data_IF_130212140565
#
_entry.id   IF_130212140565
#
_cell.length_a   1.000
_cell.length_b   1.000
_cell.length_c   1.000
_cell.angle_alpha   90.00
_cell.angle_beta   90.00
_cell.angle_gamma   90.00
#
_symmetry.space_group_name_H-M   'P 1'
#
loop_
_entity.id
_entity.type
_entity.pdbx_description
1 polymer ?
#
# COMPACT_ATOMS: atom_id res chain seq x y z
N UNK A 1 23.76 16.12 8.17
CA UNK A 1 23.69 17.07 6.81
C UNK A 1 23.68 16.06 6.03
N UNK A 2 23.28 14.88 5.86
CA UNK A 2 23.46 13.36 4.63
C UNK A 2 22.68 13.61 4.20
N UNK A 3 21.18 13.91 3.97
CA UNK A 3 19.76 13.69 3.69
C UNK A 3 19.59 13.98 2.46
N UNK A 4 20.33 14.95 1.68
CA UNK A 4 20.17 15.79 0.24
C UNK A 4 21.39 15.60 -0.83
N UNK A 5 22.18 14.35 -0.46
CA UNK A 5 22.53 13.75 -1.49
C UNK A 5 22.19 12.44 -1.78
N UNK A 6 20.92 11.61 -0.87
CA UNK A 6 20.74 10.12 -1.59
C UNK A 6 19.34 10.62 -2.56
N UNK A 7 19.01 11.82 -2.60
CA UNK A 7 17.47 12.57 -3.21
C UNK A 7 18.22 12.92 -4.66
N UNK A 8 19.35 13.66 -4.26
CA UNK A 8 19.46 14.27 -5.64
C UNK A 8 20.15 13.02 -6.36
N UNK A 9 20.95 12.01 -6.01
CA UNK A 9 21.55 10.79 -6.93
C UNK A 9 20.23 9.86 -7.39
N UNK A 10 19.39 9.72 -6.76
CA UNK A 10 17.91 8.97 -7.49
C UNK A 10 17.20 9.70 -8.37
N UNK A 11 17.24 11.27 -8.04
CA UNK A 11 16.62 11.92 -9.28
C UNK A 11 17.30 12.10 -10.23
N UNK A 12 19.00 12.24 -10.24
CA UNK A 12 19.78 11.96 -11.10
C UNK A 12 19.52 10.58 -11.67
N UNK A 13 19.89 9.75 -11.35
CA UNK A 13 19.41 8.03 -11.83
C UNK A 13 18.01 8.23 -12.66
N UNK A 14 17.11 9.01 -12.50
CA UNK A 14 15.48 8.89 -12.55
C UNK A 14 15.65 9.99 -14.25
N UNK A 15 16.27 10.70 -14.11
CA UNK A 15 16.67 11.59 -15.18
C UNK A 15 17.53 10.69 -16.51
N UNK A 16 18.47 9.72 -16.06
CA UNK A 16 19.79 9.56 -16.82
C UNK A 16 19.68 8.24 -17.73
N UNK A 17 18.89 7.69 -17.21
CA UNK A 17 18.43 5.88 -17.21
C UNK A 17 16.92 6.02 -17.18
N UNK A 18 17.00 4.79 -17.75
CA UNK A 18 15.32 4.35 -18.45
C UNK A 18 15.10 3.28 -17.29
N UNK A 19 13.44 2.81 -16.74
CA UNK A 19 13.49 1.92 -15.58
C UNK A 19 13.76 0.54 -16.07
N UNK A 20 13.62 0.20 -17.83
CA UNK A 20 13.96 -0.95 -18.51
C UNK A 20 15.67 -0.85 -18.56
N UNK A 21 16.21 0.10 -18.75
CA UNK A 21 17.94 -0.10 -18.79
C UNK A 21 18.32 -0.55 -17.53
N UNK A 22 17.80 0.05 -16.42
CA UNK A 22 18.15 -0.03 -14.86
C UNK A 22 18.09 -1.38 -14.77
N UNK A 23 16.78 -1.60 -14.44
CA UNK A 23 16.39 -3.23 -14.21
C UNK A 23 17.49 -4.26 -14.62
N UNK A 24 17.96 -3.60 -16.24
CA UNK A 24 18.66 -4.75 -17.35
C UNK A 24 20.33 -5.19 -16.23
N UNK A 25 20.79 -3.67 -15.25
CA UNK A 25 22.14 -3.71 -14.72
C UNK A 25 21.47 -4.26 -13.00
N UNK A 26 20.98 -4.05 -12.85
CA UNK A 26 20.65 -4.56 -11.32
C UNK A 26 19.61 -5.89 -11.03
N UNK A 27 20.34 -6.64 -10.17
CA UNK A 27 19.19 -7.35 -9.46
C UNK A 27 18.10 -6.83 -8.77
N UNK A 28 17.22 -8.19 -8.45
CA UNK A 28 15.82 -7.67 -8.39
C UNK A 28 15.53 -7.24 -6.49
N UNK A 29 16.39 -7.90 -5.66
CA UNK A 29 16.20 -6.97 -4.43
C UNK A 29 16.32 -5.88 -4.17
N UNK A 30 17.78 -5.30 -4.59
CA UNK A 30 18.11 -3.75 -5.14
C UNK A 30 17.40 -2.72 -5.79
N UNK A 31 16.67 -3.38 -6.53
CA UNK A 31 15.46 -2.40 -7.68
C UNK A 31 14.60 -2.26 -6.08
N UNK A 32 13.85 -3.30 -5.71
CA UNK A 32 12.53 -3.16 -4.66
C UNK A 32 13.40 -1.96 -3.41
N UNK A 33 14.65 -1.88 -3.05
CA UNK A 33 14.88 -1.08 -2.50
C UNK A 33 15.67 -0.27 -2.80
N UNK A 34 15.83 0.10 -4.18
CA UNK A 34 15.92 1.62 -4.26
C UNK A 34 14.26 2.31 -4.98
N UNK A 35 13.49 1.29 -5.23
CA UNK A 35 12.06 1.65 -5.56
C UNK A 35 11.61 2.31 -4.27
N UNK A 36 11.44 1.78 -3.45
CA UNK A 36 11.30 2.02 -1.94
C UNK A 36 12.08 3.55 -1.33
N UNK A 37 13.13 3.66 -1.72
CA UNK A 37 13.81 4.71 -1.42
C UNK A 37 13.14 6.03 -2.26
N UNK A 38 12.90 5.79 -3.55
CA UNK A 38 12.12 6.79 -4.54
C UNK A 38 11.34 7.02 -4.05
N UNK A 39 9.97 6.25 -3.58
CA UNK A 39 8.56 6.41 -2.92
C UNK A 39 8.97 7.27 -1.72
N UNK A 40 9.57 7.09 -0.70
CA UNK A 40 9.16 7.35 0.73
C UNK A 40 10.29 8.62 0.83
N UNK A 41 10.44 9.11 -0.10
CA UNK A 41 11.47 10.23 -0.69
C UNK A 41 10.88 11.35 0.61
N UNK A 42 11.47 12.26 0.93
CA UNK A 42 11.45 13.46 2.15
C UNK A 42 10.67 14.59 1.49
N UNK A 43 11.50 15.03 0.15
CA UNK A 43 10.50 15.67 -0.96
C UNK A 43 9.54 15.38 -1.42
N UNK A 44 9.05 14.65 -1.34
CA UNK A 44 7.62 13.82 -1.93
C UNK A 44 7.51 14.29 -3.26
N UNK A 45 9.01 13.94 -4.05
CA UNK A 45 8.96 14.18 -5.40
C UNK A 45 7.74 13.26 -6.29
N UNK A 46 6.45 13.37 -6.80
CA UNK A 46 6.06 12.55 -7.45
C UNK A 46 6.29 12.43 -8.48
N UNK A 47 7.43 12.49 -9.41
CA UNK A 47 7.83 12.03 -10.58
C UNK A 47 8.92 11.13 -10.41
N UNK A 48 9.36 11.31 -8.99
CA UNK A 48 10.38 10.31 -8.95
C UNK A 48 9.52 8.99 -8.07
N UNK A 49 8.50 9.00 -7.31
CA UNK A 49 7.10 8.15 -7.05
C UNK A 49 7.06 7.81 -8.49
N UNK A 50 6.65 8.52 -9.50
CA UNK A 50 5.54 7.92 -10.81
C UNK A 50 7.23 6.56 -11.18
N UNK A 51 8.35 7.22 -11.46
CA UNK A 51 9.51 6.49 -12.16
C UNK A 51 9.67 5.25 -11.01
N UNK A 52 9.32 5.09 -9.82
CA UNK A 52 9.63 3.95 -8.85
C UNK A 52 8.58 2.89 -9.29
N UNK A 53 7.57 3.90 -9.56
CA UNK A 53 6.19 2.51 -9.90
C UNK A 53 6.56 2.07 -11.36
N UNK A 54 7.38 3.06 -12.45
CA UNK A 54 7.64 1.83 -13.81
C UNK A 54 9.02 1.20 -13.58
N UNK A 55 9.73 1.25 -12.60
CA UNK A 55 10.95 0.17 -12.04
C UNK A 55 9.85 -1.22 -12.00
N UNK A 56 9.23 -1.22 -10.88
CA UNK A 56 8.48 -1.96 -9.91
C UNK A 56 7.67 -2.35 -11.49
N UNK A 57 7.13 -1.85 -12.66
CA UNK A 57 6.63 -2.60 -13.30
C UNK A 57 7.05 -3.71 -14.69
N UNK A 58 8.87 -2.71 -14.59
CA UNK A 58 9.54 -3.70 -15.31
C UNK A 58 9.73 -4.67 -14.60
N UNK A 59 10.37 -4.53 -13.13
CA UNK A 59 10.81 -5.93 -12.29
C UNK A 59 10.00 -6.84 -12.80
N UNK A 60 8.87 -6.74 -12.12
CA UNK A 60 7.71 -7.86 -12.61
C UNK A 60 7.78 -8.36 -13.65
N UNK A 61 7.98 -7.70 -14.82
CA UNK A 61 8.17 -8.63 -16.51
C UNK A 61 9.19 -9.12 -16.49
N UNK A 62 10.53 -8.55 -15.64
CA UNK A 62 11.75 -9.52 -16.00
C UNK A 62 12.18 -10.74 -15.14
N UNK A 63 11.48 -10.40 -13.75
CA UNK A 63 11.40 -11.29 -13.01
C UNK A 63 10.00 -11.73 -12.33
N UNK A 64 9.33 -12.43 -13.16
CA UNK A 64 8.02 -13.47 -12.80
C UNK A 64 8.17 -14.08 -11.80
N UNK A 65 8.87 -15.18 -11.72
CA UNK A 65 9.40 -16.08 -10.82
C UNK A 65 9.54 -15.29 -8.94
N UNK A 66 10.49 -14.07 -9.36
CA UNK A 66 10.61 -14.36 -7.94
C UNK A 66 9.49 -12.80 -7.33
N UNK A 67 8.85 -12.39 -8.19
CA UNK A 67 7.94 -11.01 -7.89
C UNK A 67 6.79 -12.29 -7.36
N UNK A 68 6.11 -13.49 -8.39
CA UNK A 68 5.12 -14.32 -8.22
C UNK A 68 5.87 -14.91 -6.62
N UNK A 69 6.77 -14.98 -6.21
CA UNK A 69 7.19 -16.06 -4.53
C UNK A 69 6.30 -15.22 -4.07
N UNK A 70 5.67 -14.00 -3.71
CA UNK A 70 4.88 -13.39 -1.96
C UNK A 70 3.71 -12.57 -2.86
N UNK A 71 2.72 -12.85 -2.14
CA UNK A 71 1.59 -12.11 -2.57
C UNK A 71 1.74 -9.92 -2.07
N UNK A 72 3.34 -10.32 -1.51
CA UNK A 72 3.61 -8.67 -0.95
C UNK A 72 4.14 -7.84 -2.04
N UNK A 73 4.72 -8.31 -3.26
CA UNK A 73 4.97 -7.40 -4.44
C UNK A 73 3.89 -7.06 -4.73
N UNK A 74 2.82 -7.80 -5.02
CA UNK A 74 1.37 -7.10 -5.39
C UNK A 74 0.64 -6.14 -4.59
N UNK A 75 0.92 -6.48 -3.09
CA UNK A 75 0.46 -5.02 -2.21
C UNK A 75 0.82 -4.22 -1.83
N UNK A 76 2.57 -4.26 -2.56
CA UNK A 76 3.50 -3.25 -2.64
C UNK A 76 3.35 -2.37 -3.28
N UNK A 77 3.08 -2.75 -4.93
CA UNK A 77 2.94 -2.21 -5.70
C UNK A 77 1.18 -1.46 -6.04
N UNK A 78 0.44 -2.17 -5.48
CA UNK A 78 -1.43 -1.70 -4.77
C UNK A 78 -0.86 -0.32 -4.13
N UNK A 79 -0.06 -0.66 -3.33
CA UNK A 79 0.16 0.57 -2.18
C UNK A 79 0.95 1.54 -3.08
N UNK A 80 1.77 1.30 -3.94
CA UNK A 80 2.66 2.78 -4.64
C UNK A 80 1.71 3.13 -5.59
N UNK A 81 0.89 2.94 -6.06
CA UNK A 81 -0.37 2.81 -7.06
C UNK A 81 -1.54 4.02 -5.93
N UNK A 82 -1.44 3.77 -4.47
CA UNK A 82 -2.30 4.41 -3.61
C UNK A 82 -1.72 6.03 -3.61
N UNK A 83 -0.15 5.88 -3.75
CA UNK A 83 0.84 6.97 -3.48
C UNK A 83 0.46 8.02 -4.61
N UNK A 84 0.41 7.21 -5.64
CA UNK A 84 0.69 8.21 -6.54
C UNK A 84 -0.57 8.33 -7.39
N UNK A 85 -2.03 7.99 -6.29
CA UNK A 85 -3.32 8.65 -7.00
C UNK A 85 -3.85 7.87 -8.15
N UNK A 86 -3.20 6.22 -8.51
CA UNK A 86 -3.43 5.60 -9.69
C UNK A 86 -4.66 4.40 -8.95
N UNK A 87 -5.92 5.10 -8.62
CA UNK A 87 -6.97 4.01 -7.83
C UNK A 87 -7.52 2.54 -8.83
N UNK A 88 -7.57 2.76 -9.81
CA UNK A 88 -8.04 1.38 -10.67
C UNK A 88 -6.49 0.21 -10.67
N UNK A 89 -5.20 1.01 -10.90
CA UNK A 89 -4.17 0.07 -10.75
C UNK A 89 -4.08 -0.49 -9.19
N UNK A 90 -4.30 0.72 -8.14
CA UNK A 90 -4.69 0.31 -7.07
C UNK A 90 -5.05 -0.99 -6.52
N UNK A 91 -6.31 -0.83 -6.74
CA UNK A 91 -7.34 -1.80 -6.24
C UNK A 91 -7.08 -3.25 -7.14
N UNK A 92 -6.55 -2.89 -8.49
CA UNK A 92 -5.97 -4.51 -9.29
C UNK A 92 -4.88 -5.12 -9.01
N UNK A 93 -4.11 -4.70 -8.02
CA UNK A 93 -3.31 -4.59 -7.42
C UNK A 93 -3.25 -5.17 -5.98
N UNK A 94 -3.97 -4.75 -5.25
CA UNK A 94 -4.62 -5.38 -4.24
C UNK A 94 -5.11 -6.68 -4.04
N UNK A 95 -6.37 -7.03 -5.34
CA UNK A 95 -7.00 -7.76 -5.62
C UNK A 95 -5.81 -8.96 -6.32
N UNK A 96 -5.31 -8.92 -7.07
CA UNK A 96 -4.48 -10.11 -7.10
C UNK A 96 -3.25 -10.40 -5.56
N UNK A 97 -2.92 -9.45 -5.02
CA UNK A 97 -2.43 -9.53 -3.39
C UNK A 97 -3.42 -10.66 -2.41
N UNK A 98 -4.49 -10.27 -2.62
CA UNK A 98 -5.41 -11.07 -1.86
C UNK A 98 -5.43 -12.84 -2.13
N UNK A 99 -5.80 -12.77 -3.49
CA UNK A 99 -5.78 -13.94 -4.32
C UNK A 99 -4.35 -15.01 -4.09
N UNK A 100 -3.48 -14.46 -3.70
CA UNK A 100 -2.50 -15.08 -3.49
C UNK A 100 -1.40 -14.95 -1.83
N UNK A 101 -2.37 -14.10 -1.40
CA UNK A 101 -1.95 -14.33 0.25
C UNK A 101 -2.71 -15.30 1.24
N UNK A 102 -2.30 -15.79 2.32
CA UNK A 102 -2.34 -17.21 3.42
C UNK A 102 -3.54 -16.47 3.62
N UNK A 103 -4.62 -17.91 4.17
CA UNK A 103 -5.06 -17.87 4.86
C UNK A 103 -4.79 -18.44 6.80
N UNK A 104 -5.28 -17.52 7.22
CA UNK A 104 -5.96 -16.23 7.75
C UNK A 104 -5.82 -14.85 6.59
N UNK A 105 -6.38 -13.78 5.52
CA UNK A 105 -5.71 -13.22 4.83
C UNK A 105 -4.85 -12.20 5.82
N UNK A 106 -3.96 -11.49 5.48
CA UNK A 106 -3.14 -10.47 6.72
C UNK A 106 -3.80 -9.59 6.73
N UNK A 107 -3.72 -8.51 7.67
CA UNK A 107 -5.35 -7.76 8.33
C UNK A 107 -4.17 -6.33 7.35
N UNK A 108 -3.65 -6.22 7.45
CA UNK A 108 -3.09 -5.17 6.63
C UNK A 108 -3.52 -4.75 5.17
N UNK A 109 -3.64 -6.03 4.18
CA UNK A 109 -4.04 -6.54 3.51
C UNK A 109 -5.57 -5.99 3.14
N UNK A 110 -6.84 -6.84 3.69
CA UNK A 110 -7.93 -6.31 3.87
C UNK A 110 -8.05 -5.26 4.46
N UNK A 111 -7.51 -4.26 4.82
CA UNK A 111 -7.63 -3.14 5.10
C UNK A 111 -7.27 -2.22 4.22
N UNK A 112 -6.33 -2.26 3.26
CA UNK A 112 -6.00 -1.41 2.27
C UNK A 112 -6.66 -2.21 1.22
N UNK A 113 -7.31 -2.64 0.90
CA UNK A 113 -8.19 -3.10 -0.37
C UNK A 113 -9.73 -2.24 0.14
N UNK A 114 -10.06 -2.42 1.53
CA UNK A 114 -11.38 -2.28 1.78
C UNK A 114 -11.20 -0.27 1.87
N UNK A 115 -10.16 0.18 2.25
CA UNK A 115 -9.65 1.32 1.65
C UNK A 115 -10.04 2.10 0.51
N UNK A 116 -10.42 1.00 -0.97
CA UNK A 116 -10.69 1.56 -2.23
C UNK A 116 -11.97 1.95 -2.17
N UNK A 117 -12.66 1.89 -1.56
CA UNK A 117 -14.22 2.13 -1.36
C UNK A 117 -14.25 3.93 -1.12
N UNK A 118 -13.42 4.13 -1.42
CA UNK A 118 -13.32 6.06 -1.43
C UNK A 118 -12.63 6.19 -2.67
N UNK A 119 -12.67 5.53 -3.62
CA UNK A 119 -11.78 6.02 -4.68
C UNK A 119 -12.87 7.11 -5.59
N UNK A 120 -12.40 8.03 -5.83
CA UNK A 120 -12.63 8.67 -7.30
C UNK A 120 -13.39 7.97 -8.30
N UNK A 121 -14.60 8.78 -8.45
CA UNK A 121 -15.71 8.00 -9.17
C UNK A 121 -16.45 7.35 -9.18
N UNK A 122 -16.89 6.09 -9.89
CA UNK A 122 -17.28 4.40 -9.13
C UNK A 122 -16.02 3.72 -8.13
N UNK A 123 -16.26 3.87 -6.93
CA UNK A 123 -15.38 2.59 -6.44
C UNK A 123 -15.35 1.01 -6.71
N UNK A 124 -14.37 0.47 -6.90
CA UNK A 124 -14.36 -1.12 -7.46
C UNK A 124 -14.94 -1.96 -6.05
N UNK A 125 -15.06 -1.46 -4.94
CA UNK A 125 -15.97 -1.93 -3.63
C UNK A 125 -17.17 -1.38 -3.24
N UNK A 126 -17.82 -1.47 -2.60
CA UNK A 126 -18.84 -0.85 -1.90
C UNK A 126 -18.40 -0.12 -0.29
N UNK A 127 -18.87 0.56 0.36
CA UNK A 127 -18.52 1.12 1.66
C UNK A 127 -19.01 -0.65 2.98
N UNK A 128 -20.31 -1.42 2.17
CA UNK A 128 -20.51 -2.49 3.13
C UNK A 128 -19.92 -3.58 2.71
N UNK A 129 -19.22 -3.96 1.41
CA UNK A 129 -18.08 -4.84 1.30
C UNK A 129 -16.94 -4.30 2.13
N UNK A 130 -16.75 -2.97 2.34
CA UNK A 130 -15.09 -2.59 3.28
C UNK A 130 -15.75 -2.34 4.22
N UNK A 131 -16.31 -2.02 5.27
CA UNK A 131 -17.03 -3.05 6.25
C UNK A 131 -16.65 -4.45 6.68
N UNK A 132 -17.33 -5.12 5.94
CA UNK A 132 -16.73 -6.14 6.19
C UNK A 132 -15.26 -7.15 5.95
N UNK A 133 -14.74 -6.26 5.38
CA UNK A 133 -12.89 -6.96 5.10
C UNK A 133 -12.33 -6.40 6.67
N UNK A 134 -12.78 -5.03 6.78
CA UNK A 134 -12.31 -4.67 8.15
C UNK A 134 -12.70 -5.31 8.99
N UNK A 135 -13.93 -5.89 9.23
CA UNK A 135 -14.20 -6.30 10.50
C UNK A 135 -13.55 -7.76 10.34
N UNK A 136 -13.37 -8.75 9.15
CA UNK A 136 -12.34 -9.65 9.58
C UNK A 136 -11.19 -9.40 9.73
N UNK A 137 -10.44 -8.19 8.87
CA UNK A 137 -9.18 -8.12 9.46
C UNK A 137 -8.69 -7.74 10.90
N UNK A 138 -10.10 -7.31 12.14
CA UNK A 138 -10.35 -7.28 13.26
C UNK A 138 -10.56 -8.21 14.18
N UNK A 139 -10.86 -9.13 13.65
CA UNK A 139 -11.46 -10.43 14.29
C UNK A 139 -10.92 -11.39 15.40
N UNK A 140 -9.28 -11.33 15.55
CA UNK A 140 -8.52 -11.52 16.97
C UNK A 140 -8.03 -10.51 17.48
N UNK A 141 -8.06 -9.21 16.87
CA UNK A 141 -7.25 -7.66 17.88
C UNK A 141 -7.84 -6.78 16.90
N UNK A 142 -7.62 -5.42 17.63
CA UNK A 142 -7.99 -4.52 16.86
C UNK A 142 -6.46 -4.04 16.51
N UNK A 143 -6.57 -3.36 15.38
CA UNK A 143 -5.33 -2.51 14.91
C UNK A 143 -5.96 -1.14 15.03
N UNK A 144 -4.90 -0.02 14.85
CA UNK A 144 -5.35 1.28 14.18
C UNK A 144 -5.97 1.97 13.42
N UNK A 145 -5.58 1.27 12.63
CA UNK A 145 -5.61 1.70 10.85
C UNK A 145 -7.45 1.06 10.13
N UNK A 146 -7.47 -0.13 11.27
CA UNK A 146 -8.52 -0.73 11.03
C UNK A 146 -9.91 -0.26 11.78
N UNK A 147 -9.55 0.20 12.75
CA UNK A 147 -10.94 1.09 13.67
C UNK A 147 -10.94 1.75 13.12
N UNK A 148 -9.75 2.86 12.74
CA UNK A 148 -10.25 4.46 11.66
C UNK A 148 -10.44 4.22 11.13
N UNK A 149 -10.18 3.44 10.27
CA UNK A 149 -11.26 2.93 8.70
C UNK A 149 -12.77 2.60 9.22
N UNK A 150 -12.92 2.00 10.01
CA UNK A 150 -14.02 1.35 10.24
C UNK A 150 -15.22 2.68 10.95
N UNK A 151 -14.45 4.02 11.72
CA UNK A 151 -15.29 4.92 12.17
C UNK A 151 -15.47 5.69 10.81
N UNK A 152 -14.70 5.73 9.95
CA UNK A 152 -14.87 6.64 8.83
C UNK A 152 -15.85 6.13 7.60
N UNK A 153 -15.92 4.79 7.47
CA UNK A 153 -17.21 3.91 7.26
C UNK A 153 -18.15 4.36 7.74
N UNK A 154 -18.45 4.41 9.00
CA UNK A 154 -19.99 4.44 9.73
C UNK A 154 -20.65 5.61 9.77
N UNK A 155 -19.67 6.77 9.84
CA UNK A 155 -20.00 8.20 9.47
C UNK A 155 -20.00 7.95 8.10
N UNK A 156 -19.45 7.97 6.97
CA UNK A 156 -19.72 8.14 5.78
C UNK A 156 -21.30 7.32 5.10
N UNK A 157 -21.73 6.71 5.99
CA UNK A 157 -23.12 5.99 5.56
C UNK A 157 -23.81 6.44 6.68
N UNK A 158 -23.87 7.31 7.81
CA UNK A 158 -24.59 8.12 8.43
C UNK A 158 -24.64 7.17 10.12
N UNK A 159 -24.02 6.28 10.08
CA UNK A 159 -24.67 5.36 11.14
C UNK A 159 -23.59 6.05 12.58
N UNK A 160 -24.12 6.62 12.82
CA UNK A 160 -23.98 7.35 14.17
C UNK A 160 -23.85 6.19 15.63
N UNK A 161 -24.61 5.08 15.82
CA UNK A 161 -23.92 4.74 16.79
C UNK A 161 -23.16 3.91 16.70
N UNK A 162 -22.74 2.94 15.04
CA UNK A 162 -21.37 2.43 15.30
C UNK A 162 -20.35 3.18 14.91
N UNK A 163 -20.42 4.35 14.74
CA UNK A 163 -19.20 5.44 14.21
C UNK A 163 -18.82 6.09 15.89
N UNK A 164 -19.72 6.14 16.73
CA UNK A 164 -19.49 6.36 18.20
C UNK A 164 -18.76 5.13 19.16
N UNK A 165 -18.86 3.97 18.77
CA UNK A 165 -18.66 2.53 19.09
C UNK A 165 -17.12 2.76 18.71
N UNK A 166 -17.06 2.83 17.68
CA UNK A 166 -15.34 2.50 16.94
C UNK A 166 -14.56 4.05 17.51
N UNK A 167 -15.28 4.86 17.51
CA UNK A 167 -14.30 6.15 17.93
C UNK A 167 -13.89 5.91 19.78
N UNK A 168 -14.67 5.43 20.47
CA UNK A 168 -14.51 4.80 21.55
C UNK A 168 -13.25 4.03 22.17
N UNK A 169 -13.31 3.27 20.97
CA UNK A 169 -12.24 2.21 20.85
C UNK A 169 -11.16 2.77 20.28
N UNK A 170 -10.81 3.89 19.33
CA UNK A 170 -10.32 4.51 18.80
C UNK A 170 -8.99 5.08 20.08
N UNK A 171 -9.58 5.85 20.93
CA UNK A 171 -9.29 6.71 21.88
C UNK A 171 -8.83 5.87 22.74
N UNK A 172 -9.01 4.42 23.15
CA UNK A 172 -8.29 3.58 24.28
C UNK A 172 -7.51 2.97 23.34
N UNK A 173 -7.51 2.97 22.19
CA UNK A 173 -6.34 1.76 21.59
C UNK A 173 -4.98 2.13 21.99
N UNK A 174 -3.85 1.53 22.39
CA UNK A 174 -2.27 1.79 22.20
C UNK A 174 -1.67 1.74 20.78
N UNK A 175 -1.48 3.15 20.13
CA UNK A 175 -1.25 3.19 18.85
C UNK A 175 -0.02 2.16 18.50
N UNK A 176 0.85 2.52 19.00
CA UNK A 176 2.28 2.29 18.75
C UNK A 176 2.53 0.11 19.18
N UNK A 177 1.44 -0.46 20.17
CA UNK A 177 1.16 -1.91 20.09
C UNK A 177 0.34 -2.23 18.85
N UNK A 178 -0.77 -1.33 18.19
CA UNK A 178 -1.79 -1.63 17.47
C UNK A 178 -1.93 -1.35 16.25
N UNK A 179 -0.29 -0.86 15.33
CA UNK A 179 -0.17 -0.71 13.99
C UNK A 179 0.65 -1.40 13.89
N UNK A 180 -0.12 -1.82 12.11
CA UNK A 180 0.05 -2.54 11.09
C UNK A 180 1.67 -2.42 10.67
N UNK A 181 2.19 -3.60 10.22
CA UNK A 181 3.39 -3.61 8.99
C UNK A 181 3.03 -2.94 7.84
N UNK A 182 3.72 -1.71 7.51
CA UNK A 182 3.37 -1.38 6.17
C UNK A 182 3.39 -2.23 5.07
N UNK A 183 2.58 -1.69 3.63
CA UNK A 183 2.95 -2.60 2.81
C UNK A 183 3.73 -3.00 2.01
N UNK A 184 4.67 -2.09 2.36
CA UNK A 184 6.01 -1.86 1.78
C UNK A 184 7.52 -2.85 2.38
N UNK A 185 7.20 -3.32 3.73
CA UNK A 185 7.64 -4.28 4.53
C UNK A 185 7.64 -5.37 4.02
N UNK A 186 8.86 -5.95 3.11
CA UNK A 186 9.00 -6.89 2.31
C UNK A 186 9.90 -8.16 3.20
N UNK A 187 10.15 -7.97 4.48
CA UNK A 187 10.67 -8.93 5.30
C UNK A 187 10.17 -9.90 5.49
#
# INVERSE_FOLDING_TARGET
MTINYKYKELKNISKISSPKNLIETMNFDSAILMSKEMLNNEEWDEELQKYAAKILEELRRKYPDEWNFSWKYDAFLGYVYDIISNYDKRYKFYEKAIKKAPFPTPPQLLIAIAGCCWAPGIPPITEKESIELVKQALSNKNYYEGVSLLRGLYKSIGNQEEQDYWERILENINEDESRLPPLDDLS
#
